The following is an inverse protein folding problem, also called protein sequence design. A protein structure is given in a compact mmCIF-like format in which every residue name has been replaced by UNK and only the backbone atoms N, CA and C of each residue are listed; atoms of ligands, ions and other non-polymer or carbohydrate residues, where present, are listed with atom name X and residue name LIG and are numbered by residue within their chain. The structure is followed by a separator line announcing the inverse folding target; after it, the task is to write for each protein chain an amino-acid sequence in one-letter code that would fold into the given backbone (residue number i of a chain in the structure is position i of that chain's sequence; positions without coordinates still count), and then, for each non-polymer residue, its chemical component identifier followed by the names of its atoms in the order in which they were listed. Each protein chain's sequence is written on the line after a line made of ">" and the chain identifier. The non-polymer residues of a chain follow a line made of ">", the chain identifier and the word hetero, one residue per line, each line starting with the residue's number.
data_IF_909141344647
#
_entry.id   IF_909141344647
#
_cell.length_a   1.000
_cell.length_b   1.000
_cell.length_c   1.000
_cell.angle_alpha   90.00
_cell.angle_beta   90.00
_cell.angle_gamma   90.00
#
_symmetry.space_group_name_H-M   'P 1'
#
loop_
_entity.id
_entity.type
_entity.pdbx_description
1 polymer ?
#
# COMPACT_ATOMS: atom_id res chain seq x y z
N UNK A 1 -24.12 -4.12 -27.32
CA UNK A 1 -24.72 -3.73 -26.04
C UNK A 1 -24.21 -3.53 -24.82
N UNK A 2 -23.81 -3.84 -24.52
CA UNK A 2 -22.63 -2.80 -23.31
C UNK A 2 -22.16 -1.23 -23.68
N UNK A 3 -21.96 -1.16 -25.13
CA UNK A 3 -21.26 -0.02 -24.96
C UNK A 3 -22.56 1.33 -24.87
N UNK A 4 -23.44 1.19 -24.56
CA UNK A 4 -24.48 2.29 -24.14
C UNK A 4 -24.34 2.44 -22.62
N UNK A 5 -24.07 1.91 -21.79
CA UNK A 5 -24.18 2.44 -20.38
C UNK A 5 -23.30 3.39 -19.76
N UNK A 6 -24.16 4.46 -19.04
CA UNK A 6 -23.44 5.59 -18.23
C UNK A 6 -21.76 4.86 -17.59
N UNK A 7 -20.95 5.54 -18.17
CA UNK A 7 -19.65 5.20 -17.43
C UNK A 7 -19.88 4.93 -15.79
N UNK A 8 -20.91 5.76 -15.22
CA UNK A 8 -20.91 5.26 -13.42
C UNK A 8 -21.17 4.48 -13.43
N UNK A 9 -22.22 4.02 -14.16
CA UNK A 9 -22.80 2.42 -14.02
C UNK A 9 -21.74 1.52 -14.03
N UNK A 10 -20.90 1.39 -14.73
CA UNK A 10 -19.97 0.81 -15.62
C UNK A 10 -19.11 0.80 -14.43
N UNK A 11 -18.11 1.95 -13.47
CA UNK A 11 -17.50 1.73 -12.94
C UNK A 11 -18.12 1.15 -11.64
N UNK A 12 -19.58 1.47 -11.50
CA UNK A 12 -20.19 0.31 -9.98
C UNK A 12 -19.92 -1.09 -10.39
N UNK A 13 -20.14 -1.81 -11.85
CA UNK A 13 -20.12 -2.90 -11.15
C UNK A 13 -18.21 -3.34 -11.49
N UNK A 14 -17.71 -2.44 -12.07
CA UNK A 14 -15.89 -2.48 -12.24
C UNK A 14 -15.65 -2.74 -10.42
N UNK A 15 -16.21 -2.12 -9.59
CA UNK A 15 -16.09 -2.14 -8.46
C UNK A 15 -16.35 -3.32 -7.94
N UNK A 16 -16.69 -3.93 -8.05
CA UNK A 16 -16.93 -5.48 -7.70
C UNK A 16 -15.85 -6.78 -8.50
N UNK A 17 -15.03 -6.07 -9.23
CA UNK A 17 -13.94 -6.95 -9.68
C UNK A 17 -12.55 -6.72 -9.31
N UNK A 18 -11.69 -8.01 -9.04
CA UNK A 18 -10.78 -8.02 -8.10
C UNK A 18 -9.45 -6.91 -9.03
N UNK A 19 -8.37 -6.72 -8.53
CA UNK A 19 -7.67 -5.41 -8.86
C UNK A 19 -6.63 -6.76 -10.66
N UNK A 20 -6.67 -8.29 -10.55
CA UNK A 20 -6.29 -8.94 -11.39
C UNK A 20 -7.45 -8.73 -12.70
N UNK A 21 -8.71 -8.94 -12.23
CA UNK A 21 -9.64 -8.71 -12.92
C UNK A 21 -9.93 -7.43 -14.05
N UNK A 22 -9.54 -6.42 -12.82
CA UNK A 22 -9.41 -4.75 -13.75
C UNK A 22 -8.34 -4.65 -14.78
N UNK A 23 -7.48 -5.34 -14.40
CA UNK A 23 -5.93 -5.22 -15.24
C UNK A 23 -6.56 -6.20 -16.45
N UNK A 24 -7.47 -7.04 -16.72
CA UNK A 24 -7.90 -7.61 -17.80
C UNK A 24 -8.62 -7.40 -18.54
N UNK A 25 -9.86 -6.69 -18.24
CA UNK A 25 -10.98 -6.33 -18.74
C UNK A 25 -10.34 -4.79 -19.44
N UNK A 26 -9.25 -3.96 -19.14
CA UNK A 26 -8.78 -2.55 -19.22
C UNK A 26 -7.71 -2.78 -20.94
N UNK A 27 -7.80 -4.12 -20.93
CA UNK A 27 -7.36 -4.78 -22.64
C UNK A 27 -8.53 -4.90 -23.19
N UNK A 28 -9.68 -4.77 -23.24
CA UNK A 28 -11.17 -4.66 -23.78
C UNK A 28 -10.81 -3.95 -24.69
N UNK A 29 -11.25 -2.38 -24.62
CA UNK A 29 -11.30 -1.06 -25.04
C UNK A 29 -10.78 -0.36 -24.24
N UNK A 30 -10.77 1.14 -25.13
CA UNK A 30 -10.30 2.19 -24.57
C UNK A 30 -10.86 3.05 -23.51
N UNK A 31 -12.33 2.95 -23.61
CA UNK A 31 -13.25 3.09 -22.82
C UNK A 31 -13.59 2.44 -21.52
N UNK A 32 -13.03 0.99 -21.32
CA UNK A 32 -13.02 0.41 -20.42
C UNK A 32 -11.37 0.41 -19.24
N UNK A 33 -10.66 0.82 -20.21
CA UNK A 33 -9.36 0.94 -19.66
C UNK A 33 -9.31 2.13 -19.38
N UNK A 34 -9.73 3.43 -19.46
CA UNK A 34 -10.03 4.39 -18.73
C UNK A 34 -10.65 4.49 -17.48
N UNK A 35 -12.09 3.79 -17.75
CA UNK A 35 -12.43 3.09 -16.61
C UNK A 35 -12.05 2.31 -15.22
N UNK A 36 -11.42 1.29 -15.91
CA UNK A 36 -10.44 0.54 -14.82
C UNK A 36 -9.33 0.96 -14.34
N UNK A 37 -8.92 2.25 -14.91
CA UNK A 37 -7.59 3.24 -14.41
C UNK A 37 -8.14 4.21 -13.49
N UNK A 38 -9.64 4.45 -13.48
CA UNK A 38 -10.44 5.30 -12.02
C UNK A 38 -9.72 5.01 -10.85
N UNK A 39 -8.96 6.16 -9.74
CA UNK A 39 -8.30 6.07 -8.83
C UNK A 39 -9.67 5.70 -7.42
N UNK A 40 -10.50 5.57 -7.98
CA UNK A 40 -11.44 5.24 -7.06
C UNK A 40 -11.85 3.20 -6.70
N UNK A 41 -11.34 2.76 -7.66
CA UNK A 41 -11.04 1.23 -7.88
C UNK A 41 -9.71 0.78 -7.23
N UNK A 42 -8.65 1.81 -7.40
CA UNK A 42 -7.99 1.90 -6.69
C UNK A 42 -6.96 2.36 -5.11
N UNK A 43 -8.31 2.48 -4.49
CA UNK A 43 -7.84 2.80 -2.91
C UNK A 43 -7.23 1.90 -1.93
N UNK A 44 -6.98 0.52 -2.65
CA UNK A 44 -6.55 -0.38 -1.79
C UNK A 44 -6.00 -1.45 -2.76
N UNK A 45 -4.33 -1.66 -2.51
CA UNK A 45 -3.78 -2.30 -3.22
C UNK A 45 -3.01 -3.52 -1.93
N UNK A 46 -3.49 -5.08 -2.07
CA UNK A 46 -2.87 -5.72 -1.91
C UNK A 46 -1.35 -6.48 -2.89
N UNK A 47 -0.30 -6.30 -2.06
CA UNK A 47 0.63 -6.82 -2.93
C UNK A 47 1.51 -8.41 -2.32
N UNK A 48 0.69 -9.08 -1.33
CA UNK A 48 0.63 -10.20 -0.57
C UNK A 48 0.49 -11.10 -1.28
N UNK A 49 0.95 -11.97 -1.81
CA UNK A 49 0.42 -13.08 -2.99
C UNK A 49 -0.25 -14.06 -2.21
N UNK A 50 -0.15 -14.49 -1.08
CA UNK A 50 -0.10 -15.59 0.02
C UNK A 50 -1.98 -15.28 0.08
N UNK A 51 -2.08 -14.06 0.25
CA UNK A 51 -3.44 -13.23 0.92
C UNK A 51 -4.46 -12.92 -0.28
N UNK A 52 -4.10 -13.28 -1.48
CA UNK A 52 -4.95 -12.84 -3.07
C UNK A 52 -3.88 -11.68 -3.17
N UNK A 53 -3.00 -10.97 -3.26
CA UNK A 53 -2.69 -9.87 -3.73
C UNK A 53 -1.67 -9.80 -5.36
N UNK A 54 -1.88 -8.30 -5.61
CA UNK A 54 -1.36 -8.42 -7.29
C UNK A 54 -0.21 -8.62 -7.38
N UNK A 55 0.29 -9.48 -8.31
CA UNK A 55 1.46 -10.00 -8.44
C UNK A 55 2.43 -8.66 -9.58
N UNK A 56 2.58 -8.11 -9.35
CA UNK A 56 3.90 -7.05 -9.19
C UNK A 56 5.68 -7.72 -10.23
N UNK A 57 6.30 -7.32 -10.96
CA UNK A 57 7.38 -8.04 -11.44
C UNK A 57 8.50 -7.18 -10.57
N UNK A 58 8.45 -6.26 -11.06
CA UNK A 58 9.61 -5.15 -10.05
C UNK A 58 8.80 -3.97 -9.46
N UNK A 59 10.20 -3.11 -9.06
CA UNK A 59 9.60 -1.93 -8.19
C UNK A 59 9.28 -1.08 -9.21
N UNK A 60 9.98 -1.21 -10.38
CA UNK A 60 9.38 -0.11 -11.46
C UNK A 60 7.96 -0.14 -11.87
N UNK A 61 7.55 -1.52 -11.88
CA UNK A 61 5.86 -1.93 -12.35
C UNK A 61 5.26 -1.62 -11.03
N UNK A 62 5.42 -1.34 -9.90
CA UNK A 62 4.61 -0.82 -8.74
C UNK A 62 4.51 0.38 -9.10
N UNK A 63 5.65 1.30 -8.92
CA UNK A 63 6.07 2.99 -8.84
C UNK A 63 5.22 3.12 -10.23
N UNK A 64 4.81 2.37 -11.20
CA UNK A 64 4.34 2.63 -12.54
C UNK A 64 2.88 2.97 -11.99
N UNK A 65 2.04 1.64 -11.28
CA UNK A 65 0.91 1.73 -10.87
C UNK A 65 0.91 2.84 -10.25
N UNK A 66 1.03 2.92 -8.95
CA UNK A 66 1.18 3.86 -8.12
C UNK A 66 0.75 5.29 -9.02
N UNK A 67 1.79 5.34 -9.70
CA UNK A 67 1.31 6.83 -10.41
C UNK A 67 0.23 6.64 -11.40
N UNK A 68 -0.19 5.44 -11.99
CA UNK A 68 -0.75 5.81 -13.14
C UNK A 68 -2.44 5.24 -12.79
N UNK A 69 -2.30 4.86 -11.66
CA UNK A 69 -3.90 4.16 -10.84
C UNK A 69 -4.37 4.60 -9.69
N UNK A 70 -3.28 4.56 -8.60
CA UNK A 70 -3.90 4.77 -7.69
C UNK A 70 -3.72 6.55 -6.82
N UNK A 71 -2.53 6.64 -6.84
CA UNK A 71 -1.66 8.06 -6.87
C UNK A 71 -2.28 8.73 -5.72
N UNK A 72 -3.33 10.22 -5.27
CA UNK A 72 -3.86 10.67 -4.51
C UNK A 72 -4.78 9.78 -3.89
N UNK A 73 -5.44 9.05 -4.58
CA UNK A 73 -6.99 8.09 -4.02
C UNK A 73 -6.37 6.82 -3.39
N UNK A 74 -5.15 6.66 -3.08
CA UNK A 74 -4.74 5.36 -2.69
C UNK A 74 -4.87 5.86 -1.08
N UNK A 75 -5.68 4.85 -0.49
CA UNK A 75 -6.23 4.26 0.68
C UNK A 75 -5.85 3.43 1.86
N UNK A 76 -5.11 2.03 1.50
CA UNK A 76 -4.78 1.04 2.03
C UNK A 76 -3.72 0.65 0.60
N UNK A 77 -2.61 0.28 1.88
CA UNK A 77 -1.24 -0.44 1.01
C UNK A 77 -1.04 -1.59 1.91
N UNK A 78 -0.54 -3.12 1.47
CA UNK A 78 0.02 -3.90 1.88
C UNK A 78 1.51 -4.27 1.44
N UNK A 79 2.63 -4.43 1.76
CA UNK A 79 3.60 -4.42 0.95
C UNK A 79 4.60 -5.85 1.73
N UNK A 80 4.95 -6.73 0.56
CA UNK A 80 5.67 -7.86 0.67
C UNK A 80 7.13 -7.56 0.96
N UNK A 81 7.97 -8.07 1.36
CA UNK A 81 9.12 -7.74 1.85
C UNK A 81 10.38 -7.12 0.97
N UNK A 82 9.70 -7.91 -0.06
CA UNK A 82 10.43 -7.50 -1.66
C UNK A 82 10.12 -6.32 -2.02
N UNK A 83 9.07 -4.94 -2.09
CA UNK A 83 8.67 -4.01 -2.43
C UNK A 83 9.12 -3.29 -0.99
N UNK A 84 9.44 -3.16 0.12
CA UNK A 84 9.72 -2.06 1.14
C UNK A 84 11.34 -1.65 0.81
N UNK A 85 11.40 -0.98 -0.08
CA UNK A 85 12.43 0.07 -0.29
C UNK A 85 12.47 1.17 -0.10
N UNK A 86 13.48 2.36 0.05
CA UNK A 86 13.40 3.88 0.27
C UNK A 86 12.52 3.85 -1.58
N UNK A 87 12.69 3.87 -2.81
CA UNK A 87 12.58 4.41 -3.82
C UNK A 87 10.51 4.34 -3.43
N UNK A 88 10.32 3.25 -2.84
CA UNK A 88 8.64 2.95 -2.80
C UNK A 88 7.99 3.75 -1.63
N UNK A 89 8.78 3.89 -0.67
CA UNK A 89 8.34 4.45 0.94
C UNK A 89 8.03 5.76 0.45
N UNK A 90 8.99 6.22 -0.42
CA UNK A 90 9.12 7.67 -0.36
C UNK A 90 8.45 8.19 -1.61
N UNK A 91 7.66 7.55 -3.10
CA UNK A 91 6.66 7.61 -3.59
C UNK A 91 5.65 7.58 -2.95
N UNK A 92 5.01 6.40 -1.92
CA UNK A 92 4.07 6.48 -0.70
C UNK A 92 3.93 7.83 -0.21
N UNK A 93 4.78 8.01 0.44
CA UNK A 93 5.08 9.93 1.22
C UNK A 93 4.77 10.87 0.50
N UNK A 94 5.12 10.78 -1.02
CA UNK A 94 4.83 12.17 -1.85
C UNK A 94 3.66 12.18 -2.29
N UNK A 95 3.16 11.07 -3.33
CA UNK A 95 2.01 10.78 -3.95
C UNK A 95 0.97 10.47 -3.55
N UNK A 96 0.89 9.63 -1.90
CA UNK A 96 -0.20 9.23 -1.55
C UNK A 96 -0.99 9.89 0.01
N UNK A 97 -1.07 11.29 -0.85
CA UNK A 97 -1.44 12.40 0.81
C UNK A 97 -2.94 11.38 1.72
N UNK A 98 -3.61 10.46 1.05
CA UNK A 98 -5.06 10.01 1.62
C UNK A 98 -4.49 8.73 1.92
N UNK A 99 -3.26 8.51 2.48
CA UNK A 99 -3.05 7.22 2.67
C UNK A 99 -3.33 6.68 4.18
N UNK A 100 -4.00 5.77 4.72
CA UNK A 100 -4.33 5.60 6.05
C UNK A 100 -4.14 4.81 6.21
N UNK A 101 -4.07 3.55 5.82
CA UNK A 101 -3.43 2.24 6.14
C UNK A 101 -2.07 1.54 5.57
N UNK A 102 -1.25 0.98 6.24
CA UNK A 102 -0.11 0.69 5.53
C UNK A 102 0.21 -0.91 6.40
N UNK A 103 0.80 -1.75 5.47
CA UNK A 103 1.20 -3.03 6.20
C UNK A 103 2.50 -3.13 5.05
N UNK A 104 3.55 -3.45 6.41
CA UNK A 104 4.63 -3.54 5.82
C UNK A 104 4.98 -5.05 6.20
N UNK A 105 5.02 -6.23 5.44
CA UNK A 105 5.21 -7.38 5.99
C UNK A 105 6.88 -7.92 5.63
N UNK A 106 7.38 -8.17 6.62
CA UNK A 106 8.85 -8.42 6.84
C UNK A 106 8.83 -10.15 7.10
N UNK A 107 7.75 -10.72 7.46
CA UNK A 107 7.69 -12.22 7.97
C UNK A 107 9.13 -13.22 6.87
N UNK A 108 9.16 -13.08 5.96
CA UNK A 108 9.96 -13.66 4.95
C UNK A 108 11.23 -13.07 4.80
N UNK A 109 11.57 -11.96 5.43
CA UNK A 109 12.72 -11.21 5.17
C UNK A 109 14.15 -11.55 6.31
N UNK A 110 14.88 -11.63 5.47
CA UNK A 110 16.20 -12.27 6.15
C UNK A 110 17.45 -11.03 6.56
N UNK A 111 17.09 -9.62 5.88
CA UNK A 111 17.95 -8.99 6.63
C UNK A 111 17.10 -7.27 5.92
N UNK A 112 17.00 -6.49 6.11
CA UNK A 112 16.26 -4.71 6.23
C UNK A 112 16.76 -4.36 4.95
N UNK A 113 16.62 -3.40 4.06
CA UNK A 113 17.32 -2.12 3.52
C UNK A 113 17.88 -1.57 4.60
N UNK A 114 19.04 -1.02 4.35
CA UNK A 114 19.80 0.76 4.79
C UNK A 114 18.32 1.60 4.74
N UNK A 115 17.95 2.26 5.45
CA UNK A 115 16.73 2.95 5.64
C UNK A 115 17.28 4.66 6.08
N UNK A 116 18.53 4.55 5.91
CA UNK A 116 19.18 6.02 6.69
C UNK A 116 19.08 6.83 5.67
N UNK A 117 19.10 7.00 4.25
CA UNK A 117 18.76 7.93 3.58
C UNK A 117 17.40 8.52 3.54
N UNK A 118 16.66 7.34 3.72
CA UNK A 118 15.17 7.49 3.81
C UNK A 118 14.23 9.19 4.18
N UNK A 119 14.28 10.03 3.08
CA UNK A 119 13.39 11.26 3.30
C UNK A 119 12.39 11.10 3.45
N UNK A 120 11.61 10.36 2.49
CA UNK A 120 9.65 10.62 2.79
C UNK A 120 9.48 9.14 3.16
N UNK A 121 8.26 9.43 4.30
CA UNK A 121 7.39 8.39 4.31
C UNK A 121 5.76 8.95 4.61
N UNK A 122 4.98 8.09 4.62
CA UNK A 122 3.52 8.56 4.78
C UNK A 122 3.12 9.02 6.07
N UNK A 123 2.76 10.36 6.26
CA UNK A 123 2.99 11.00 7.27
C UNK A 123 1.02 11.18 7.91
N UNK A 124 0.05 10.49 7.15
CA UNK A 124 -1.59 10.78 7.61
C UNK A 124 -1.58 9.09 7.69
N UNK A 125 -1.00 8.61 8.54
CA UNK A 125 -1.34 6.98 8.17
C UNK A 125 -2.12 6.74 9.92
N UNK A 126 -3.37 6.14 9.76
CA UNK A 126 -4.06 6.18 11.19
C UNK A 126 -3.68 4.62 11.54
N UNK A 127 -3.77 3.74 10.44
CA UNK A 127 -3.39 2.15 10.92
C UNK A 127 -2.12 2.11 10.16
N UNK A 128 -1.03 1.37 11.09
CA UNK A 128 0.38 1.29 10.82
C UNK A 128 0.39 -0.51 11.70
N UNK A 129 0.79 -1.57 10.47
CA UNK A 129 1.29 -3.10 10.59
C UNK A 129 2.58 -3.20 10.08
N UNK A 130 3.13 -3.95 11.01
CA UNK A 130 4.63 -4.21 10.64
C UNK A 130 4.48 -5.89 10.97
N UNK A 131 4.57 -6.38 10.30
CA UNK A 131 4.72 -7.77 10.41
C UNK A 131 6.56 -8.16 10.02
N UNK A 132 7.06 -9.08 11.58
CA UNK A 132 8.53 -9.35 11.79
C UNK A 132 8.73 -10.94 11.66
N UNK A 133 9.96 -10.86 10.52
CA UNK A 133 10.45 -11.82 10.97
C UNK A 133 11.36 -12.19 12.97
N UNK A 134 11.77 -13.45 13.29
CA UNK A 134 12.63 -13.27 14.24
C UNK A 134 13.91 -12.48 14.25
N UNK A 135 14.50 -12.46 12.83
CA UNK A 135 15.95 -12.04 12.90
C UNK A 135 15.71 -10.91 12.38
N UNK A 136 15.22 -9.69 11.91
CA UNK A 136 15.02 -8.30 11.80
C UNK A 136 15.31 -7.70 12.93
N UNK A 137 15.88 -6.67 12.76
CA UNK A 137 16.16 -5.07 13.98
C UNK A 137 15.59 -4.37 13.04
N UNK A 138 14.81 -3.77 13.73
CA UNK A 138 13.87 -2.19 12.64
C UNK A 138 14.18 -1.04 13.48
N UNK A 139 15.34 -1.04 14.03
CA UNK A 139 15.92 0.33 14.96
C UNK A 139 16.06 1.23 13.79
N UNK A 140 17.00 1.25 12.82
CA UNK A 140 17.09 1.87 11.72
C UNK A 140 15.98 2.85 10.55
N UNK A 141 14.85 1.30 10.26
CA UNK A 141 13.46 2.40 9.86
C UNK A 141 12.55 2.87 10.96
N UNK A 142 12.45 2.39 12.25
CA UNK A 142 11.64 3.01 13.77
C UNK A 142 12.39 4.36 13.81
N UNK A 143 13.12 4.60 13.57
CA UNK A 143 14.16 5.97 13.97
C UNK A 143 13.57 7.07 12.94
N UNK A 144 13.27 6.38 11.66
CA UNK A 144 12.77 7.34 10.48
C UNK A 144 11.57 7.63 10.68
N UNK A 145 10.34 6.80 10.52
CA UNK A 145 9.04 6.60 10.90
C UNK A 145 8.79 7.55 11.85
N UNK A 146 9.20 7.48 13.08
CA UNK A 146 9.23 7.80 14.72
C UNK A 146 7.91 9.28 14.65
N UNK A 147 8.13 10.17 13.52
CA UNK A 147 7.76 11.24 13.54
C UNK A 147 6.34 11.51 12.78
N UNK A 148 6.25 10.09 12.55
CA UNK A 148 5.07 9.97 11.37
C UNK A 148 3.78 8.50 12.52
N UNK A 149 4.30 8.46 13.66
CA UNK A 149 3.43 7.61 14.19
C UNK A 149 2.67 8.18 15.21
N UNK A 150 3.18 9.60 15.39
CA UNK A 150 2.09 11.05 15.97
C UNK A 150 0.83 10.60 15.58
N UNK A 151 0.55 10.65 14.35
CA UNK A 151 -0.54 10.15 13.09
C UNK A 151 -1.30 9.11 13.86
N UNK A 152 -0.65 8.23 13.97
CA UNK A 152 -1.06 6.74 14.25
C UNK A 152 -2.20 6.63 15.29
N UNK A 153 -3.36 6.44 15.07
CA UNK A 153 -3.99 5.70 15.97
C UNK A 153 -3.92 4.16 16.45
N UNK A 154 -3.59 3.23 15.47
CA UNK A 154 -3.50 1.43 16.07
C UNK A 154 -1.79 1.25 15.34
N UNK A 155 -0.84 0.59 16.13
CA UNK A 155 0.05 0.33 15.77
C UNK A 155 0.38 -1.18 15.99
N UNK A 156 0.29 -2.11 15.25
CA UNK A 156 0.37 -3.42 15.06
C UNK A 156 1.86 -4.21 14.87
N UNK A 157 2.40 -4.54 16.20
CA UNK A 157 3.66 -5.12 15.89
C UNK A 157 3.70 -6.59 15.38
N UNK A 158 3.44 -6.93 14.50
CA UNK A 158 3.22 -8.39 14.62
C UNK A 158 4.53 -9.40 14.28
N UNK A 159 5.10 -10.33 15.44
CA UNK A 159 6.31 -10.98 15.22
C UNK A 159 5.73 -12.76 15.82
N UNK A 160 6.64 -13.18 16.36
CA UNK A 160 6.47 -14.44 17.38
C UNK A 160 5.31 -14.37 18.80
N UNK A 161 5.85 -12.46 18.93
CA UNK A 161 5.23 -12.06 19.80
C UNK A 161 4.13 -10.89 19.47
N UNK A 162 2.89 -11.12 19.53
CA UNK A 162 1.87 -10.13 19.18
C UNK A 162 1.93 -9.09 19.90
N UNK A 163 2.63 -7.64 19.96
CA UNK A 163 2.42 -6.39 20.52
C UNK A 163 1.29 -5.71 19.47
N UNK A 164 -0.09 -5.66 20.27
CA UNK A 164 -0.63 -4.03 19.68
C UNK A 164 -0.88 -2.92 21.04
N UNK A 165 -0.13 -2.47 20.36
CA UNK A 165 -0.43 -0.29 20.90
C UNK A 165 -1.72 -0.18 20.34
N UNK A 166 -2.38 0.25 21.37
CA UNK A 166 -3.23 0.90 20.81
C UNK A 166 -3.21 2.41 21.53
N UNK A 167 -3.54 3.03 20.76
CA UNK A 167 -3.08 4.71 21.66
C UNK A 167 -3.74 5.05 22.63
N UNK A 168 -3.60 4.68 23.57
CA UNK A 168 -4.22 5.77 24.78
C UNK A 168 -3.43 7.04 25.31
N UNK A 169 -3.62 8.29 24.78
CA UNK A 169 -2.87 9.56 25.12
C UNK A 169 -1.38 9.08 25.32
N UNK A 170 0.02 9.44 24.66
CA UNK A 170 1.25 9.51 24.89
C UNK A 170 1.52 10.87 25.74
N UNK A 171 0.85 11.35 26.19
CA UNK A 171 1.52 12.81 27.19
C UNK A 171 1.09 12.25 28.65
N UNK A 172 2.60 11.54 28.86
CA UNK A 172 3.35 12.12 29.83
C UNK A 172 4.89 11.84 30.16
#
# INVERSE_FOLDING_TARGET
>A
LITRLPDKLLLRVFAYLSHVELCTIARVCKQWRRLAYDSSLWQALNLRLEYGGIFVRSIDDLLNLIHQRSGSGLRRIELSSDFITIPVLEELGNRCPSLRSLTLDFSNAMQLHDFNELAAFPSSLHYLCICLSDVIFMEGLMRKIYSCLSSVEILHLIGKFCWTVSGSNMND
#
